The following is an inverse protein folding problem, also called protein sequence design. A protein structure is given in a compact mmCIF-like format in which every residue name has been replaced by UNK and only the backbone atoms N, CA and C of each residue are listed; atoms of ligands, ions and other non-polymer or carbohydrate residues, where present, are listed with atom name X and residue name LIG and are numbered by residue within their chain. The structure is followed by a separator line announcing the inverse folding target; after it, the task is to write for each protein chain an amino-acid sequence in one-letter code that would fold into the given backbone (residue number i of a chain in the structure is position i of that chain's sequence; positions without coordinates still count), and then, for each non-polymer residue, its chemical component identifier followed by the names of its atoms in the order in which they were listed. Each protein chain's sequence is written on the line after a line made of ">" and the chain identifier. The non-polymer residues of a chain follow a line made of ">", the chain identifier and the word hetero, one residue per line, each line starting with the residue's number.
data_IF_469099099166
#
_entry.id   IF_469099099166
#
_cell.length_a   1.000
_cell.length_b   1.000
_cell.length_c   1.000
_cell.angle_alpha   90.00
_cell.angle_beta   90.00
_cell.angle_gamma   90.00
#
_symmetry.space_group_name_H-M   'P 1'
#
loop_
_entity.id
_entity.type
_entity.pdbx_description
1 polymer ?
#
# COMPACT_ATOMS: atom_id res chain seq x y z
N UNK A 1 -4.45 -2.40 5.49
CA UNK A 1 -5.39 -3.37 4.93
C UNK A 1 -4.87 -4.10 3.24
N UNK A 2 -5.19 -4.89 3.05
CA UNK A 2 -4.63 -5.56 1.99
C UNK A 2 -5.64 -5.43 0.21
N UNK A 3 -5.32 -5.40 -0.12
CA UNK A 3 -6.16 -5.57 -1.52
C UNK A 3 -7.63 -6.11 -1.95
N UNK A 4 -7.34 -6.73 -1.28
CA UNK A 4 -9.15 -7.77 -0.95
C UNK A 4 -9.91 -7.75 0.05
N UNK A 5 -8.87 -7.52 1.54
CA UNK A 5 -10.02 -6.77 2.66
C UNK A 5 -9.89 -5.73 3.13
N UNK A 6 -10.96 -4.79 2.48
CA UNK A 6 -11.02 -3.16 3.12
C UNK A 6 -12.15 -3.17 3.46
N UNK A 7 -12.12 -2.60 5.24
CA UNK A 7 -12.19 -2.28 6.00
C UNK A 7 -13.37 -0.57 5.69
N UNK A 8 -12.14 -0.01 4.72
CA UNK A 8 -12.79 1.11 4.22
C UNK A 8 -13.91 1.12 3.26
N UNK A 9 -14.93 2.03 3.05
CA UNK A 9 -15.73 1.98 2.01
C UNK A 9 -15.02 2.25 0.87
N UNK A 10 -15.89 1.65 -0.55
CA UNK A 10 -15.77 1.89 -1.99
C UNK A 10 -14.76 3.41 -1.95
N UNK A 11 -15.89 4.41 -1.76
CA UNK A 11 -15.60 5.33 -1.74
C UNK A 11 -14.05 6.11 -0.99
N UNK A 12 -14.47 5.69 -0.11
CA UNK A 12 -12.68 6.39 0.79
C UNK A 12 -11.63 5.41 0.45
N UNK A 13 -11.99 4.14 0.28
CA UNK A 13 -10.26 3.42 -0.51
C UNK A 13 -9.75 4.00 -1.94
N UNK A 14 -11.12 4.27 -2.64
CA UNK A 14 -10.47 5.04 -3.95
C UNK A 14 -10.19 6.27 -3.66
N UNK A 15 -10.21 7.07 -2.70
CA UNK A 15 -9.56 8.46 -2.62
C UNK A 15 -8.79 8.63 -1.73
N UNK A 16 -8.41 7.43 -1.12
CA UNK A 16 -7.19 7.08 -0.72
C UNK A 16 -5.93 6.57 -1.57
N UNK A 17 -6.59 5.90 -2.75
CA UNK A 17 -5.56 5.19 -3.68
C UNK A 17 -4.98 6.39 -4.54
N UNK A 18 -6.26 7.57 -4.09
CA UNK A 18 -6.03 8.93 -5.12
C UNK A 18 -4.95 9.81 -4.88
N UNK A 19 -5.11 10.03 -3.65
CA UNK A 19 -3.74 10.30 -2.89
C UNK A 19 -2.41 9.62 -2.86
N UNK A 20 -1.71 8.43 -2.91
CA UNK A 20 -1.10 7.93 -3.31
C UNK A 20 -1.00 8.28 -4.99
N UNK A 21 -1.58 8.48 -5.62
CA UNK A 21 -1.58 8.27 -6.91
C UNK A 21 -1.36 9.76 -7.75
N UNK A 22 -1.77 10.78 -6.87
CA UNK A 22 -0.85 11.87 -6.73
C UNK A 22 0.27 12.11 -6.45
N UNK A 23 0.87 11.09 -5.33
CA UNK A 23 2.35 11.25 -4.99
C UNK A 23 2.87 10.43 -5.85
N UNK A 24 2.29 9.40 -7.09
CA UNK A 24 3.30 9.38 -7.84
C UNK A 24 3.57 9.59 -9.14
N UNK A 25 2.54 10.06 -9.57
CA UNK A 25 2.32 11.35 -10.76
C UNK A 25 3.66 12.57 -10.41
N UNK A 26 3.71 13.21 -9.09
CA UNK A 26 5.01 14.32 -8.75
C UNK A 26 5.66 13.87 -8.71
N UNK A 27 5.96 12.17 -8.00
CA UNK A 27 7.25 11.99 -8.24
C UNK A 27 7.78 11.64 -9.60
N UNK A 28 7.12 10.76 -10.18
CA UNK A 28 7.12 10.37 -11.92
C UNK A 28 7.33 11.27 -12.42
N UNK A 29 6.85 12.63 -12.61
CA UNK A 29 7.35 13.79 -13.40
C UNK A 29 8.52 14.44 -12.71
N UNK A 30 8.72 14.49 -11.63
CA UNK A 30 9.95 14.65 -11.10
C UNK A 30 11.46 13.75 -11.96
N UNK A 31 11.26 12.35 -11.67
CA UNK A 31 11.99 11.65 -12.25
C UNK A 31 12.18 11.74 -13.84
N UNK A 32 11.21 12.17 -14.69
CA UNK A 32 11.07 11.93 -15.88
C UNK A 32 11.94 13.69 -16.39
N UNK A 33 11.66 14.37 -15.26
CA UNK A 33 12.17 15.50 -15.91
C UNK A 33 13.50 15.69 -15.33
N UNK A 34 14.31 14.76 -14.67
CA UNK A 34 15.88 14.84 -13.59
C UNK A 34 16.18 13.37 -14.54
N UNK A 35 15.95 13.05 -15.73
CA UNK A 35 16.54 11.28 -15.78
C UNK A 35 17.87 11.27 -16.20
N UNK A 36 18.32 12.61 -16.46
CA UNK A 36 20.19 12.89 -17.11
C UNK A 36 20.73 13.03 -15.78
N UNK A 37 20.01 13.31 -14.53
CA UNK A 37 20.70 13.29 -13.07
C UNK A 37 20.72 12.52 -12.10
N UNK A 38 19.80 11.43 -12.62
CA UNK A 38 19.56 10.40 -11.22
C UNK A 38 20.97 9.57 -11.35
N UNK A 39 21.35 9.52 -10.28
CA UNK A 39 22.51 8.28 -10.18
C UNK A 39 21.74 6.92 -10.34
N UNK A 40 21.73 5.93 -11.52
CA UNK A 40 20.97 4.63 -11.55
C UNK A 40 21.53 3.95 -10.87
N UNK A 41 22.64 3.36 -9.82
CA UNK A 41 22.87 2.46 -9.05
C UNK A 41 22.36 3.07 -7.90
N UNK A 42 22.32 4.08 -7.39
CA UNK A 42 21.54 4.23 -6.32
C UNK A 42 20.28 4.31 -6.40
N UNK A 43 19.05 4.53 -7.14
CA UNK A 43 17.82 4.42 -8.05
C UNK A 43 17.68 3.28 -7.56
N UNK A 44 18.07 2.27 -8.37
CA UNK A 44 17.74 1.20 -8.81
C UNK A 44 18.45 0.34 -7.57
N UNK A 45 18.82 0.56 -6.67
CA UNK A 45 19.46 -0.13 -5.65
C UNK A 45 18.61 0.71 -4.12
N UNK A 46 17.96 1.63 -4.41
CA UNK A 46 16.83 2.17 -2.99
C UNK A 46 15.09 1.55 -3.48
N UNK A 47 15.53 1.72 -5.00
CA UNK A 47 13.96 1.00 -5.30
C UNK A 47 14.08 -0.51 -4.85
N UNK A 48 14.73 -1.67 -5.30
CA UNK A 48 14.73 -2.86 -4.83
C UNK A 48 14.80 -3.67 -3.38
N UNK A 49 15.49 -3.03 -2.66
CA UNK A 49 16.05 -3.10 -1.27
C UNK A 49 14.34 -3.42 -0.43
N UNK A 50 13.56 -2.49 -1.08
CA UNK A 50 12.40 -2.31 0.00
C UNK A 50 11.84 -3.94 -0.11
N UNK A 51 11.89 -4.39 -1.41
CA UNK A 51 11.16 -5.81 -1.73
C UNK A 51 11.72 -6.84 -1.48
N UNK A 52 13.35 -6.57 -1.60
CA UNK A 52 14.38 -7.74 -1.72
C UNK A 52 14.16 -7.82 0.18
N UNK A 53 14.04 -7.35 0.98
CA UNK A 53 14.32 -7.35 2.33
C UNK A 53 12.38 -7.47 2.89
N UNK A 54 11.63 -6.75 2.24
CA UNK A 54 9.83 -6.84 2.79
C UNK A 54 9.79 -7.98 2.55
N UNK A 55 9.61 -7.89 1.38
CA UNK A 55 8.16 -8.66 0.30
C UNK A 55 8.88 -10.18 -0.08
N UNK A 56 9.93 -10.52 -0.79
CA UNK A 56 10.55 -11.28 -1.43
C UNK A 56 10.24 -12.76 -0.57
N UNK A 57 10.98 -12.16 0.44
CA UNK A 57 10.90 -13.77 1.63
C UNK A 57 9.86 -14.05 2.21
N UNK A 58 9.33 -13.39 2.19
CA UNK A 58 7.65 -13.55 2.98
C UNK A 58 6.85 -14.60 1.99
N UNK A 59 6.92 -14.03 0.43
CA UNK A 59 6.22 -14.69 -0.74
C UNK A 59 6.62 -15.66 -0.95
N UNK A 60 8.19 -16.16 -0.94
CA UNK A 60 8.69 -17.19 -1.21
C UNK A 60 8.40 -18.24 0.25
N UNK A 61 8.09 -18.33 0.91
CA UNK A 61 7.61 -19.07 2.07
C UNK A 61 6.18 -19.38 2.24
N UNK A 62 5.60 -18.36 1.71
CA UNK A 62 4.06 -18.36 1.74
C UNK A 62 3.77 -19.19 0.23
N UNK A 63 4.13 -18.89 -0.32
CA UNK A 63 3.85 -19.79 -1.41
C UNK A 63 4.25 -20.97 -1.61
N UNK A 64 5.48 -21.60 -0.89
CA UNK A 64 6.29 -22.91 -0.25
C UNK A 64 5.11 -23.68 0.80
N UNK A 65 4.62 -22.76 1.54
CA UNK A 65 3.91 -23.72 2.76
C UNK A 65 2.73 -24.20 1.98
N UNK A 66 2.06 -25.17 2.86
CA UNK A 66 1.35 -26.20 2.18
C UNK A 66 0.14 -25.14 3.28
N UNK A 67 0.29 -24.85 4.28
CA UNK A 67 -1.10 -24.31 4.94
C UNK A 67 -1.57 -22.53 4.65
N UNK A 68 -0.51 -21.86 4.12
CA UNK A 68 -0.05 -20.68 3.69
C UNK A 68 -0.29 -19.93 5.34
N UNK A 69 0.08 -20.52 6.39
CA UNK A 69 0.48 -20.11 7.58
C UNK A 69 2.46 -19.76 7.66
N UNK A 70 2.66 -18.61 8.03
CA UNK A 70 4.27 -18.42 8.13
C UNK A 70 4.32 -17.62 9.43
N UNK A 71 5.45 -17.18 9.64
CA UNK A 71 6.15 -16.31 11.21
C UNK A 71 5.59 -15.21 10.76
N UNK A 72 5.56 -14.00 11.92
CA UNK A 72 4.97 -12.88 11.80
C UNK A 72 6.19 -12.27 11.16
N UNK A 73 7.64 -12.81 11.65
CA UNK A 73 8.22 -11.70 11.17
C UNK A 73 8.51 -11.37 9.23
N UNK A 74 7.88 -11.95 8.80
CA UNK A 74 7.67 -11.76 7.51
C UNK A 74 6.89 -10.50 7.22
N UNK A 75 6.08 -10.89 8.00
CA UNK A 75 4.71 -9.35 8.08
C UNK A 75 5.69 -7.99 8.87
N UNK A 76 6.23 -8.07 10.08
CA UNK A 76 7.12 -7.10 10.73
C UNK A 76 8.31 -6.40 9.47
N UNK A 77 9.35 -7.35 8.77
CA UNK A 77 9.63 -6.77 7.42
C UNK A 77 8.94 -6.33 6.48
N UNK A 78 8.02 -6.71 5.69
CA UNK A 78 6.99 -6.09 4.85
C UNK A 78 6.69 -4.31 5.36
N UNK A 79 6.18 -4.65 6.78
CA UNK A 79 5.41 -3.33 7.25
C UNK A 79 6.68 -2.48 7.38
N UNK A 80 8.00 -2.95 8.05
CA UNK A 80 9.05 -1.95 8.20
C UNK A 80 9.61 -1.31 6.75
N UNK A 81 9.52 -1.95 5.93
CA UNK A 81 9.86 -1.83 4.75
C UNK A 81 9.29 -0.64 3.83
N UNK A 82 8.34 -1.40 3.96
CA UNK A 82 6.80 -0.59 3.31
C UNK A 82 6.50 0.79 3.86
N UNK A 83 7.40 1.01 5.00
CA UNK A 83 6.29 1.45 5.77
C UNK A 83 6.97 3.36 5.79
N UNK A 84 6.11 4.37 5.14
CA UNK A 84 6.33 5.91 5.00
C UNK A 84 7.28 6.18 5.70
N UNK A 85 6.98 5.79 7.47
CA UNK A 85 8.23 6.56 8.28
C UNK A 85 9.47 5.86 8.41
N UNK A 86 9.58 4.79 7.79
CA UNK A 86 11.00 3.91 7.98
C UNK A 86 11.68 4.34 6.45
N UNK A 87 11.08 4.89 5.33
CA UNK A 87 11.38 5.40 4.43
C UNK A 87 11.63 7.04 4.14
N UNK A 88 10.97 7.52 4.90
CA UNK A 88 11.48 9.08 5.60
C UNK A 88 12.42 9.06 6.03
N UNK A 89 13.03 8.08 6.80
CA UNK A 89 13.93 8.37 7.76
C UNK A 89 14.79 7.82 7.14
N UNK A 90 14.87 6.75 6.29
CA UNK A 90 16.24 6.22 5.12
C UNK A 90 16.31 7.87 4.39
N UNK A 91 15.52 8.38 4.07
CA UNK A 91 15.84 9.15 2.58
C UNK A 91 16.28 10.54 3.81
N UNK A 92 16.28 11.28 5.06
CA UNK A 92 16.68 12.35 6.08
C UNK A 92 18.44 11.66 6.63
N UNK A 93 18.62 10.34 6.35
CA UNK A 93 19.62 9.62 6.90
C UNK A 93 20.76 10.30 5.34
N UNK A 94 20.09 9.78 4.24
CA UNK A 94 20.86 9.64 2.74
C UNK A 94 21.01 11.17 2.62
N UNK A 95 19.83 12.04 3.22
CA UNK A 95 20.79 13.50 2.63
C UNK A 95 21.49 13.89 3.69
N UNK A 96 21.45 13.66 5.09
CA UNK A 96 22.85 13.81 6.00
C UNK A 96 23.71 13.38 5.79
N UNK A 97 24.25 12.09 5.19
CA UNK A 97 25.26 11.56 4.82
C UNK A 97 25.78 11.60 3.18
N UNK A 98 25.24 11.95 2.13
CA UNK A 98 25.66 12.00 1.03
C UNK A 98 24.96 13.37 0.05
N UNK A 99 24.03 14.36 0.68
CA UNK A 99 23.15 14.91 0.06
C UNK A 99 21.99 14.93 -0.24
N UNK A 100 20.98 15.80 -0.94
CA UNK A 100 19.99 15.57 -1.87
C UNK A 100 20.50 15.10 -3.47
N UNK A 101 19.75 13.75 -3.34
CA UNK A 101 19.77 13.48 -5.18
C UNK A 101 18.55 13.31 -5.57
N UNK A 102 18.63 12.78 -6.88
CA UNK A 102 17.18 12.98 -7.61
C UNK A 102 16.94 11.19 -7.56
N UNK A 103 17.85 10.42 -7.22
CA UNK A 103 17.31 9.14 -6.87
C UNK A 103 16.80 8.38 -5.65
N UNK A 104 16.58 9.30 -4.86
CA UNK A 104 15.65 9.39 -3.70
C UNK A 104 14.09 9.15 -4.30
N UNK A 105 14.38 9.37 -5.69
CA UNK A 105 12.92 9.64 -5.85
C UNK A 105 12.04 7.80 -6.32
N UNK A 106 13.07 7.38 -5.99
CA UNK A 106 13.09 5.50 -5.81
C UNK A 106 11.90 5.36 -5.04
N UNK A 107 12.39 5.98 -3.88
CA UNK A 107 11.17 5.54 -2.31
C UNK A 107 9.77 6.05 -2.52
N UNK A 108 9.51 7.19 -2.71
CA UNK A 108 8.03 7.61 -3.83
C UNK A 108 7.27 6.84 -4.09
N UNK A 109 8.43 6.81 -5.30
CA UNK A 109 7.62 5.86 -6.84
C UNK A 109 7.28 4.52 -6.21
N UNK A 110 8.53 3.89 -5.46
CA UNK A 110 7.70 2.51 -5.24
C UNK A 110 6.60 2.39 -3.98
N UNK A 111 6.72 3.39 -3.12
CA UNK A 111 5.62 2.84 -1.96
C UNK A 111 4.20 3.75 -2.69
N UNK A 112 4.21 5.30 -3.16
CA UNK A 112 3.26 4.82 -3.97
C UNK A 112 2.47 4.49 -4.69
N UNK A 113 3.36 3.94 -6.14
CA UNK A 113 3.28 2.89 -6.74
C UNK A 113 2.54 1.88 -6.16
N UNK A 114 2.62 0.80 -5.31
CA UNK A 114 2.08 -0.45 -4.37
C UNK A 114 0.73 0.52 -4.27
N UNK A 115 0.66 1.31 -3.84
CA UNK A 115 -0.43 1.71 -2.94
C UNK A 115 -1.42 2.30 -4.00
N UNK A 116 -0.90 3.20 -5.20
CA UNK A 116 -2.14 3.44 -5.87
C UNK A 116 -2.50 2.74 -7.12
N UNK A 117 -1.46 1.71 -7.57
CA UNK A 117 -1.41 0.73 -8.46
C UNK A 117 -2.15 -0.70 -7.89
N UNK A 118 -1.43 -1.12 -7.02
CA UNK A 118 -1.79 -2.45 -6.46
C UNK A 118 -2.58 -2.10 -5.04
N UNK A 119 -2.76 -1.52 -4.43
CA UNK A 119 -3.79 -1.26 -3.35
C UNK A 119 -3.30 -2.18 -2.13
N UNK A 120 -1.66 -2.25 -2.13
CA UNK A 120 -0.92 -2.47 -1.36
C UNK A 120 -0.26 -1.67 0.09
N UNK A 121 -1.19 -1.84 1.03
CA UNK A 121 -0.56 -0.86 1.99
C UNK A 121 -0.04 -2.10 3.20
N UNK A 122 0.10 -1.61 4.43
CA UNK A 122 0.51 -2.40 5.43
C UNK A 122 0.04 -3.74 5.51
N UNK A 123 0.65 -4.93 5.56
CA UNK A 123 0.19 -6.03 6.20
C UNK A 123 -0.48 -6.61 7.32
N UNK A 124 -1.78 -7.00 7.45
CA UNK A 124 -2.22 -6.79 8.62
C UNK A 124 -1.83 -8.38 8.99
N UNK A 125 -1.61 -8.46 10.81
CA UNK A 125 -1.21 -9.71 11.68
C UNK A 125 -2.60 -10.79 11.35
N UNK A 126 -3.57 -10.62 11.54
CA UNK A 126 -4.63 -11.10 11.58
C UNK A 126 -5.15 -11.63 10.15
N UNK A 127 -4.16 -11.24 8.93
CA UNK A 127 -4.63 -11.96 7.79
C UNK A 127 -3.79 -12.45 6.99
N UNK A 128 -3.83 -13.18 5.85
CA UNK A 128 -2.89 -14.21 4.99
C UNK A 128 -1.94 -13.22 4.92
N UNK A 129 -0.15 -13.95 4.52
CA UNK A 129 0.37 -12.69 4.17
C UNK A 129 0.62 -12.15 2.46
N UNK A 130 -0.29 -13.26 1.20
CA UNK A 130 -0.60 -12.49 0.30
C UNK A 130 -1.79 -12.41 0.79
N UNK A 131 -2.54 -11.31 0.12
CA UNK A 131 -4.12 -11.02 0.15
C UNK A 131 -5.00 -12.10 -0.58
N UNK A 132 -5.70 -12.38 0.15
CA UNK A 132 -6.79 -13.51 -0.06
C UNK A 132 -8.51 -12.83 0.60
N UNK A 133 -8.98 -12.93 0.29
CA UNK A 133 -10.63 -12.55 1.09
C UNK A 133 -10.88 -13.15 2.02
N UNK A 134 -11.00 -12.82 3.42
CA UNK A 134 -11.04 -13.62 4.41
C UNK A 134 -12.82 -13.63 4.35
N UNK A 135 -13.75 -14.80 4.60
CA UNK A 135 -14.79 -15.13 4.73
C UNK A 135 -15.73 -14.16 5.75
N UNK A 136 -14.45 -13.76 6.69
CA UNK A 136 -15.22 -13.02 8.59
C UNK A 136 -15.68 -11.81 7.32
N UNK A 137 -14.90 -11.09 6.42
CA UNK A 137 -14.78 -10.09 5.86
C UNK A 137 -15.63 -9.84 5.22
N UNK A 138 -16.07 -10.83 4.24
CA UNK A 138 -16.63 -11.16 2.96
C UNK A 138 -18.63 -10.99 3.48
N UNK A 139 -18.83 -11.65 4.61
CA UNK A 139 -20.03 -11.15 5.80
C UNK A 139 -20.28 -10.59 6.06
N UNK A 140 -19.40 -9.55 6.61
CA UNK A 140 -19.55 -8.01 7.51
C UNK A 140 -19.69 -7.11 5.61
N UNK A 141 -18.98 -7.28 4.78
CA UNK A 141 -19.53 -6.32 3.59
C UNK A 141 -20.98 -6.71 3.06
N UNK A 142 -20.51 -7.91 2.94
CA UNK A 142 -22.75 -8.08 2.86
C UNK A 142 -23.57 -7.66 3.64
N UNK A 143 -23.53 -7.44 4.85
CA UNK A 143 -24.27 -7.17 5.86
C UNK A 143 -24.35 -5.54 6.03
N UNK A 144 -23.12 -4.86 5.90
CA UNK A 144 -23.05 -3.50 5.70
C UNK A 144 -23.35 -2.86 4.95
N UNK A 145 -23.30 -3.70 3.33
CA UNK A 145 -24.41 -3.01 2.52
C UNK A 145 -25.50 -3.04 2.36
N UNK A 146 -26.17 -3.91 2.84
CA UNK A 146 -27.72 -4.24 2.75
C UNK A 146 -28.36 -3.23 3.66
N UNK A 147 -27.80 -3.11 4.83
CA UNK A 147 -28.36 -2.49 5.86
C UNK A 147 -27.84 -0.44 5.55
N UNK A 148 -27.04 -0.17 4.37
CA UNK A 148 -26.42 1.11 4.36
C UNK A 148 -27.84 1.52 3.14
N UNK A 149 -28.05 0.12 2.16
CA UNK A 149 -29.34 0.19 1.40
C UNK A 149 -30.30 0.86 1.43
N UNK A 150 -30.89 -0.19 2.63
CA UNK A 150 -31.72 -0.10 3.99
C UNK A 150 -32.22 1.36 3.89
N UNK A 151 -31.21 2.12 4.72
CA UNK A 151 -31.27 3.18 5.28
C UNK A 151 -31.20 4.56 4.23
N UNK A 152 -30.98 4.13 3.17
CA UNK A 152 -31.27 5.15 2.29
C UNK A 152 -32.28 4.69 1.58
N UNK A 153 -33.08 3.99 1.20
CA UNK A 153 -34.34 4.39 1.04
C UNK A 153 -35.43 4.82 2.30
N UNK A 154 -34.61 4.68 3.06
CA UNK A 154 -35.58 4.97 4.40
C UNK A 154 -35.58 6.57 4.11
N UNK A 155 -34.45 7.41 3.94
CA UNK A 155 -34.22 8.64 4.35
C UNK A 155 -34.99 8.94 2.98
N UNK A 156 -35.18 9.06 1.95
CA UNK A 156 -35.59 8.70 0.48
C UNK A 156 -37.35 9.12 0.49
N UNK A 157 -37.84 7.72 1.85
CA UNK A 157 -39.52 7.70 2.30
C UNK A 157 -39.59 8.94 2.48
N UNK A 158 -38.34 9.35 3.77
CA UNK A 158 -39.17 10.62 4.57
C UNK A 158 -39.06 12.11 4.17
N UNK A 159 -37.97 12.27 2.78
CA UNK A 159 -38.18 13.72 2.14
C UNK A 159 -39.08 13.73 1.12
N UNK A 160 -39.71 12.00 0.36
CA UNK A 160 -40.74 12.72 -0.50
C UNK A 160 -41.71 12.69 0.09
N UNK A 161 -42.61 12.93 1.48
CA UNK A 161 -43.72 12.85 2.21
C UNK A 161 -43.68 13.99 3.07
N UNK A 162 -42.45 15.56 2.72
CA UNK A 162 -42.42 16.40 3.18
C UNK A 162 -42.86 17.63 2.11
#
# INVERSE_FOLDING_TARGET
>A
MDGKNHFETPTTYRLLRAEYGLGLVVASTLFFVHLGDINWWAFAGLFVYIDLIGYIPGAIVYHRSKDKQISKVYYVLYNTMHSLVTQGLVTLLWIWLWGPEWALLALPIHLCGDRALFGNFLKPFALHFEPVAHPAYLRFRSEFEAASTDRALLVEQVDTRS
#
